data_IF_448487574246
#
_entry.id   IF_448487574246
#
_cell.length_a   1.000
_cell.length_b   1.000
_cell.length_c   1.000
_cell.angle_alpha   90.00
_cell.angle_beta   90.00
_cell.angle_gamma   90.00
#
_symmetry.space_group_name_H-M   'P 1'
#
loop_
_entity.id
_entity.type
_entity.pdbx_description
1 polymer ?
#
# COMPACT_ATOMS: atom_id res chain seq x y z
N UNK A 1 2.43 5.03 -12.12
CA UNK A 1 2.71 4.30 -11.22
C UNK A 1 0.86 4.96 -10.38
N UNK A 2 -0.02 4.09 -10.36
CA UNK A 2 -1.51 4.53 -9.51
C UNK A 2 -0.67 4.45 -7.92
N UNK A 3 -1.33 5.40 -7.07
CA UNK A 3 -1.02 4.88 -6.11
C UNK A 3 -2.55 5.39 -5.52
N UNK A 4 -3.16 4.66 -4.33
CA UNK A 4 -4.51 4.77 -4.03
C UNK A 4 -4.44 4.96 -2.61
N UNK A 5 -4.91 5.66 -1.73
CA UNK A 5 -4.98 6.87 -0.04
C UNK A 5 -6.55 6.94 0.44
N UNK A 6 -7.01 4.91 0.79
CA UNK A 6 -7.89 5.02 1.77
C UNK A 6 -8.06 6.65 2.80
N UNK A 7 -8.80 7.06 2.78
CA UNK A 7 -9.51 7.99 3.67
C UNK A 7 -10.49 7.99 4.20
N UNK A 8 -10.65 7.61 5.89
CA UNK A 8 -11.78 7.84 6.32
C UNK A 8 -11.58 8.69 7.60
N UNK A 9 -12.30 9.58 7.79
CA UNK A 9 -12.18 10.87 8.92
C UNK A 9 -10.61 11.09 8.97
N UNK A 10 -9.84 11.25 7.61
CA UNK A 10 -8.16 11.62 8.16
C UNK A 10 -7.77 12.50 7.55
N UNK A 11 -8.83 13.77 7.84
CA UNK A 11 -8.36 15.29 7.59
C UNK A 11 -6.58 15.64 8.45
N UNK A 12 -6.74 14.88 9.68
CA UNK A 12 -5.02 15.27 10.37
C UNK A 12 -4.23 14.92 9.88
N UNK A 13 -3.99 13.70 8.71
CA UNK A 13 -2.94 12.77 8.65
C UNK A 13 -2.46 13.14 6.50
N UNK A 14 -3.74 12.78 6.39
CA UNK A 14 -3.51 12.91 4.84
C UNK A 14 -3.35 13.75 3.92
N UNK A 15 -2.78 15.07 4.18
CA UNK A 15 -2.07 16.17 3.96
C UNK A 15 -0.24 15.41 3.42
N UNK A 16 -0.41 15.49 4.64
CA UNK A 16 1.37 15.01 4.70
C UNK A 16 1.36 13.66 3.71
N UNK A 17 0.22 12.42 3.87
CA UNK A 17 0.96 11.15 3.17
C UNK A 17 0.79 11.89 1.55
N UNK A 18 -0.37 12.54 1.20
CA UNK A 18 -0.63 13.46 -0.42
C UNK A 18 0.90 14.13 -0.47
N UNK A 19 1.48 15.02 -0.35
CA UNK A 19 2.51 15.58 -0.30
C UNK A 19 3.66 15.28 -0.49
N UNK A 20 3.76 13.94 0.55
CA UNK A 20 4.81 13.28 0.32
C UNK A 20 4.67 12.04 -1.17
N UNK A 21 3.09 12.12 -1.93
CA UNK A 21 3.60 11.31 -2.99
C UNK A 21 3.67 12.39 -4.26
N UNK A 22 3.16 14.04 -4.15
CA UNK A 22 2.83 14.63 -5.15
C UNK A 22 4.63 14.97 -6.14
N UNK A 23 5.64 14.58 -5.47
CA UNK A 23 7.17 14.85 -5.68
C UNK A 23 7.41 13.82 -7.11
N UNK A 24 6.27 12.75 -7.06
CA UNK A 24 6.39 11.66 -8.32
C UNK A 24 5.70 12.72 -9.24
N UNK A 25 5.34 13.63 -9.45
CA UNK A 25 5.25 14.50 -11.00
C UNK A 25 3.97 13.84 -11.87
N UNK A 26 4.40 14.32 -12.85
CA UNK A 26 3.60 13.10 -13.82
C UNK A 26 3.77 11.93 -14.18
N UNK A 27 4.58 11.44 -13.49
CA UNK A 27 4.91 9.36 -13.44
C UNK A 27 3.88 8.83 -12.37
N UNK A 28 3.18 9.69 -11.72
CA UNK A 28 1.91 9.14 -10.95
C UNK A 28 0.79 9.41 -11.01
N UNK A 29 -0.04 9.04 -10.75
CA UNK A 29 -1.27 8.61 -10.13
C UNK A 29 -1.99 8.71 -9.12
N UNK A 30 -2.90 9.95 -7.95
CA UNK A 30 -2.58 9.29 -7.13
C UNK A 30 -4.37 9.14 -7.19
N UNK A 31 -5.05 7.99 -6.59
CA UNK A 31 -6.49 8.13 -6.15
C UNK A 31 -6.47 8.44 -4.65
N UNK A 32 -7.13 9.68 -4.38
CA UNK A 32 -7.51 9.68 -2.87
C UNK A 32 -8.83 9.17 -3.11
N UNK A 33 -9.41 8.12 -2.05
CA UNK A 33 -10.25 7.17 -2.07
C UNK A 33 -11.04 7.56 -0.56
N UNK A 34 -12.07 8.78 -0.77
CA UNK A 34 -12.87 8.61 0.58
C UNK A 34 -14.23 8.08 0.87
N UNK A 35 -13.78 6.89 1.33
CA UNK A 35 -14.58 6.09 1.91
C UNK A 35 -15.90 6.51 2.88
N UNK A 36 -16.47 7.86 2.70
CA UNK A 36 -17.34 8.18 3.00
C UNK A 36 -17.02 9.27 4.12
N UNK A 37 -16.24 9.81 4.33
CA UNK A 37 -16.22 10.61 5.96
C UNK A 37 -17.05 11.59 6.28
N UNK A 38 -17.81 11.73 7.25
CA UNK A 38 -18.35 12.72 7.87
C UNK A 38 -18.10 13.51 8.88
N UNK A 39 -17.13 12.82 9.41
CA UNK A 39 -16.79 13.80 10.95
C UNK A 39 -15.70 14.82 10.44
N UNK A 40 -14.97 15.25 9.66
CA UNK A 40 -14.12 15.72 9.26
C UNK A 40 -14.06 16.41 7.69
N UNK A 41 -12.93 17.39 7.44
CA UNK A 41 -13.35 17.87 6.21
C UNK A 41 -12.23 16.76 5.08
N UNK A 42 -12.40 15.89 5.58
CA UNK A 42 -11.43 14.64 4.35
C UNK A 42 -11.70 15.08 2.89
N UNK A 43 -13.60 14.89 2.86
CA UNK A 43 -13.66 14.86 1.17
C UNK A 43 -13.20 16.44 0.84
N UNK A 44 -13.37 17.31 1.60
CA UNK A 44 -12.71 18.34 0.82
C UNK A 44 -11.49 18.72 0.92
N UNK A 45 -10.85 18.55 1.38
CA UNK A 45 -9.60 17.87 1.19
C UNK A 45 -8.86 17.19 0.11
N UNK A 46 -9.56 16.20 -0.34
CA UNK A 46 -9.24 15.46 -1.47
C UNK A 46 -9.98 16.41 -2.69
N UNK A 47 -11.04 16.88 -2.92
CA UNK A 47 -11.14 18.11 -3.39
C UNK A 47 -10.53 19.19 -4.08
N UNK A 48 -9.74 19.39 -3.01
CA UNK A 48 -8.38 20.62 -3.09
C UNK A 48 -7.40 20.48 -3.99
N UNK A 49 -7.11 19.22 -3.47
CA UNK A 49 -5.85 18.21 -4.19
C UNK A 49 -5.81 17.82 -5.63
N UNK A 50 -7.03 17.52 -5.78
CA UNK A 50 -7.75 17.49 -7.17
C UNK A 50 -7.66 18.35 -7.92
N UNK A 51 -8.42 19.98 -7.45
CA UNK A 51 -8.31 21.14 -8.33
C UNK A 51 -7.23 21.49 -8.29
N UNK A 52 -6.16 21.45 -7.72
CA UNK A 52 -4.57 21.83 -7.67
C UNK A 52 -3.77 21.11 -8.58
N UNK A 53 -3.96 19.98 -8.59
CA UNK A 53 -2.91 18.68 -9.49
C UNK A 53 -4.18 17.94 -10.09
N UNK A 54 -4.77 18.24 -11.05
CA UNK A 54 -5.81 17.78 -12.02
C UNK A 54 -5.24 16.53 -12.85
N UNK A 55 -3.91 17.05 -13.09
CA UNK A 55 -3.08 15.29 -13.96
C UNK A 55 -2.60 14.90 -13.31
N UNK A 56 -2.27 14.79 -11.54
CA UNK A 56 -1.89 13.96 -10.91
C UNK A 56 -3.19 12.89 -9.84
N UNK A 57 -3.60 13.86 -9.40
CA UNK A 57 -4.69 13.88 -8.48
C UNK A 57 -5.65 13.60 -8.97
N UNK A 58 -6.52 12.64 -8.33
CA UNK A 58 -8.03 12.33 -8.39
C UNK A 58 -8.74 11.83 -7.11
N UNK A 59 -9.96 12.50 -6.77
CA UNK A 59 -10.60 12.55 -5.90
C UNK A 59 -11.60 11.06 -6.13
N UNK A 60 -11.95 10.58 -5.30
CA UNK A 60 -12.94 9.29 -5.37
C UNK A 60 -13.54 9.18 -4.20
N UNK A 61 -14.90 9.31 -4.07
CA UNK A 61 -16.09 9.66 -3.03
C UNK A 61 -16.91 8.59 -3.19
N UNK A 62 -17.11 8.15 -1.92
CA UNK A 62 -18.39 6.77 -1.66
C UNK A 62 -19.03 6.17 -0.51
N UNK A 63 -19.98 5.51 -0.54
CA UNK A 63 -20.24 5.05 0.28
C UNK A 63 -19.38 4.45 1.14
N UNK A 64 -19.31 4.21 2.59
CA UNK A 64 -18.72 4.19 3.93
C UNK A 64 -18.83 2.23 3.46
N UNK A 65 -17.54 1.79 3.24
CA UNK A 65 -17.52 0.05 2.81
C UNK A 65 -16.35 -0.49 4.12
N UNK A 66 -15.65 0.48 4.38
CA UNK A 66 -14.27 0.01 5.19
C UNK A 66 -13.45 0.17 4.29
N UNK A 67 -11.79 -0.09 4.45
CA UNK A 67 -10.59 0.28 3.93
C UNK A 67 -10.58 -0.90 2.90
N UNK A 68 -11.28 -2.04 2.97
CA UNK A 68 -10.95 -2.70 1.86
C UNK A 68 -11.56 -2.38 0.64
N UNK A 69 -12.78 -2.21 0.86
CA UNK A 69 -13.47 -1.28 -0.16
C UNK A 69 -13.21 -0.02 -0.51
N UNK A 70 -12.01 1.03 -0.11
CA UNK A 70 -11.59 1.83 -0.66
C UNK A 70 -10.51 1.43 -1.65
N UNK A 71 -9.73 0.54 -1.36
CA UNK A 71 -8.80 -0.46 -2.11
C UNK A 71 -8.80 -0.80 -3.15
N UNK A 72 -10.45 -1.66 -2.79
CA UNK A 72 -10.97 -1.98 -4.20
C UNK A 72 -10.86 -0.88 -5.35
N UNK A 73 -11.71 0.16 -4.87
CA UNK A 73 -12.12 1.22 -5.40
C UNK A 73 -11.02 1.64 -6.07
N UNK A 74 -10.00 2.15 -5.67
CA UNK A 74 -8.42 2.47 -6.14
C UNK A 74 -7.98 1.41 -7.09
N UNK A 75 -7.95 0.07 -6.94
CA UNK A 75 -7.32 -1.26 -7.75
C UNK A 75 -8.37 -0.78 -9.19
N UNK A 76 -9.58 -1.23 -8.67
CA UNK A 76 -10.68 -1.07 -10.08
C UNK A 76 -10.86 0.96 -11.09
N UNK A 77 -10.00 1.69 -10.51
CA UNK A 77 -9.82 2.83 -10.80
C UNK A 77 -8.55 3.65 -11.27
N UNK A 78 -7.28 2.38 -10.62
CA UNK A 78 -6.08 2.66 -11.76
C UNK A 78 -5.83 2.42 -12.80
N UNK A 79 -5.02 3.62 -13.37
CA UNK A 79 -4.61 3.25 -15.09
C UNK A 79 -2.99 3.07 -15.18
N UNK A 80 -1.87 3.30 -13.97
CA UNK A 80 -0.74 3.36 -14.60
C UNK A 80 -0.59 1.74 -14.31
N UNK A 81 0.70 1.36 -15.02
CA UNK A 81 0.89 0.05 -15.13
C UNK A 81 1.36 -0.73 -13.39
N UNK A 82 1.58 0.04 -13.03
CA UNK A 82 2.12 -0.69 -11.35
C UNK A 82 0.96 0.18 -10.44
N UNK A 83 0.59 -0.62 -9.21
CA UNK A 83 -0.43 -0.26 -7.65
C UNK A 83 -0.07 -0.40 -6.89
N UNK A 84 0.00 0.74 -5.97
CA UNK A 84 0.77 0.75 -4.76
C UNK A 84 -0.80 1.24 -3.78
N UNK A 85 -0.69 0.65 -2.79
CA UNK A 85 -1.50 1.69 -1.55
C UNK A 85 -1.05 2.10 -0.58
N UNK A 86 -1.27 3.40 -0.07
CA UNK A 86 -0.28 4.41 1.04
C UNK A 86 -1.60 4.49 1.89
N UNK A 87 -1.79 4.10 2.93
CA UNK A 87 -2.56 4.55 3.97
C UNK A 87 -2.49 6.10 4.29
N UNK A 88 -3.49 7.05 4.51
CA UNK A 88 -3.88 8.22 4.81
C UNK A 88 -2.75 8.55 6.19
N UNK A 89 -2.40 7.99 6.97
CA UNK A 89 -1.33 8.41 8.17
C UNK A 89 -0.23 8.06 8.23
N UNK A 90 -0.14 7.57 6.64
CA UNK A 90 1.88 6.99 6.25
C UNK A 90 2.29 8.05 5.56
N UNK A 91 3.54 7.84 5.21
CA UNK A 91 4.24 8.63 4.00
C UNK A 91 5.57 7.88 3.25
N UNK A 92 5.47 8.73 2.15
CA UNK A 92 7.40 7.95 1.61
C UNK A 92 8.09 8.81 1.69
N UNK A 93 9.44 7.78 1.78
CA UNK A 93 10.60 8.97 1.97
C UNK A 93 11.25 9.01 0.50
N UNK A 94 11.31 10.33 0.05
CA UNK A 94 11.36 10.97 -1.15
C UNK A 94 12.88 10.37 -1.95
N UNK A 95 13.74 9.68 -1.59
CA UNK A 95 14.91 9.38 -2.04
C UNK A 95 14.77 8.02 -2.66
N UNK A 96 14.70 7.26 -1.43
CA UNK A 96 14.02 5.94 -1.61
C UNK A 96 12.76 5.81 -2.96
N UNK A 97 11.96 7.17 -2.73
CA UNK A 97 10.55 7.22 -3.96
C UNK A 97 11.51 6.99 -5.28
N UNK A 98 12.18 8.17 -5.68
CA UNK A 98 12.86 8.57 -7.16
C UNK A 98 13.23 6.79 -7.43
N UNK A 99 13.78 6.33 -6.70
CA UNK A 99 14.45 5.15 -7.16
C UNK A 99 13.62 3.81 -7.59
N UNK A 100 12.36 4.50 -6.71
CA UNK A 100 11.17 3.34 -6.67
C UNK A 100 10.46 3.55 -8.33
N UNK A 101 10.38 4.98 -8.77
CA UNK A 101 10.16 5.08 -9.71
C UNK A 101 10.74 4.58 -11.38
N UNK A 102 12.12 4.76 -11.01
CA UNK A 102 13.61 4.98 -12.11
C UNK A 102 13.23 3.46 -12.28
N UNK A 103 13.52 2.75 -11.40
CA UNK A 103 13.28 1.40 -11.36
C UNK A 103 12.03 0.77 -12.27
N UNK A 104 10.98 0.97 -11.92
CA UNK A 104 9.95 0.63 -12.37
C UNK A 104 9.58 0.95 -13.78
N UNK A 105 10.06 2.28 -14.27
CA UNK A 105 10.35 2.82 -15.37
C UNK A 105 11.30 1.88 -16.37
N UNK A 106 12.69 1.72 -15.70
CA UNK A 106 13.62 0.82 -16.68
C UNK A 106 12.97 -0.70 -16.40
N UNK A 107 12.49 -1.55 -15.98
CA UNK A 107 11.56 -2.62 -15.85
C UNK A 107 10.24 -2.73 -16.63
N UNK A 108 9.94 -1.59 -16.80
CA UNK A 108 8.40 -1.21 -17.85
C UNK A 108 8.93 -1.22 -19.77
N UNK A 109 10.36 -0.71 -19.61
CA UNK A 109 10.99 -0.82 -20.56
C UNK A 109 11.60 -2.31 -21.05
N UNK A 110 11.58 -3.28 -20.20
CA UNK A 110 12.37 -4.42 -20.69
C UNK A 110 11.42 -5.69 -21.11
N UNK A 111 12.52 -6.27 -21.57
CA UNK A 111 11.47 -8.10 -22.24
C UNK A 111 10.80 -9.11 -21.27
N UNK A 112 10.45 -8.77 -20.12
CA UNK A 112 9.91 -9.57 -18.78
C UNK A 112 9.02 -8.67 -18.00
N UNK A 113 7.73 -8.55 -18.19
CA UNK A 113 7.03 -8.24 -17.41
C UNK A 113 7.20 -8.16 -15.86
N UNK A 114 7.29 -7.15 -15.22
CA UNK A 114 7.03 -7.25 -13.54
C UNK A 114 6.12 -7.64 -13.18
N UNK A 115 6.11 -8.41 -11.72
CA UNK A 115 4.72 -8.32 -11.59
C UNK A 115 4.18 -8.07 -10.13
N UNK A 116 5.34 -8.17 -9.52
CA UNK A 116 5.88 -7.31 -7.68
C UNK A 116 6.96 -6.97 -7.46
N UNK A 117 7.25 -5.48 -7.51
CA UNK A 117 8.30 -4.98 -6.83
C UNK A 117 8.20 -4.90 -5.16
N UNK A 118 9.06 -5.38 -4.58
CA UNK A 118 9.16 -5.09 -3.02
C UNK A 118 10.25 -4.43 -2.71
N UNK A 119 10.24 -3.53 -1.81
CA UNK A 119 11.03 -2.56 -0.68
C UNK A 119 10.27 -2.48 0.98
N UNK A 120 11.92 -1.71 1.30
CA UNK A 120 11.56 -1.88 3.02
C UNK A 120 10.40 -1.09 3.53
N UNK A 121 9.88 -1.02 4.64
CA UNK A 121 8.95 -0.39 5.23
C UNK A 121 9.76 -0.13 6.63
N UNK A 122 9.66 1.07 7.20
CA UNK A 122 10.13 1.39 8.97
C UNK A 122 8.67 1.73 9.55
N UNK A 123 9.01 1.71 10.72
CA UNK A 123 8.35 1.88 11.81
C UNK A 123 8.21 3.00 12.08
N UNK A 124 7.49 4.08 11.96
CA UNK A 124 7.90 5.39 12.82
C UNK A 124 6.85 5.89 14.37
N UNK A 125 7.65 5.31 15.39
CA UNK A 125 6.63 5.56 16.54
C UNK A 125 7.02 6.70 17.08
N UNK A 126 6.05 7.46 17.44
CA UNK A 126 5.87 8.80 18.20
C UNK A 126 7.09 8.81 19.45
N UNK A 127 7.81 9.83 19.79
CA UNK A 127 8.71 9.97 20.48
C UNK A 127 9.98 8.69 20.87
N UNK A 128 10.02 7.75 19.83
CA UNK A 128 10.73 7.22 19.75
C UNK A 128 11.83 7.71 18.97
N UNK A 129 13.78 7.42 18.93
CA UNK A 129 14.65 7.85 18.28
C UNK A 129 15.17 6.44 16.98
N UNK A 130 15.21 5.48 17.69
CA UNK A 130 15.26 4.43 16.95
C UNK A 130 14.41 3.77 16.25
N UNK A 131 14.27 3.84 14.77
CA UNK A 131 13.69 3.47 14.21
C UNK A 131 13.77 1.77 13.77
N UNK A 132 12.40 0.79 13.81
CA UNK A 132 12.64 -0.84 13.40
C UNK A 132 12.58 -0.34 11.54
N UNK A 133 13.70 -0.88 11.17
CA UNK A 133 13.40 -1.24 9.41
C UNK A 133 12.53 -2.88 9.24
N UNK A 134 11.85 -3.09 8.29
CA UNK A 134 11.52 -4.06 8.12
C UNK A 134 11.89 -4.47 6.66
N UNK A 135 13.12 -5.18 6.27
CA UNK A 135 13.77 -5.61 4.99
C UNK A 135 14.13 -7.02 4.84
N UNK A 136 14.43 -7.42 3.85
CA UNK A 136 14.16 -9.05 3.18
C UNK A 136 15.71 -9.19 2.19
N UNK A 137 17.05 -8.37 2.35
CA UNK A 137 17.75 -8.62 2.16
C UNK A 137 18.40 -10.39 2.44
N UNK A 138 18.06 -10.62 3.02
CA UNK A 138 18.62 -11.70 3.74
C UNK A 138 17.56 -13.01 2.71
N UNK A 139 16.43 -12.99 2.41
CA UNK A 139 15.34 -13.75 2.25
C UNK A 139 14.99 -13.72 0.74
N UNK A 140 15.31 -12.36 0.12
CA UNK A 140 14.74 -12.05 -1.66
C UNK A 140 16.43 -11.51 -2.32
N UNK A 141 16.27 -11.99 -3.61
CA UNK A 141 17.28 -11.31 -4.01
C UNK A 141 18.01 -10.08 -4.52
N UNK A 142 18.40 -9.28 -4.30
CA UNK A 142 18.65 -7.65 -4.50
C UNK A 142 19.06 -7.17 -5.76
N UNK A 143 18.07 -6.47 -6.20
CA UNK A 143 18.41 -5.97 -7.05
C UNK A 143 18.36 -6.37 -8.62
N UNK A 144 17.95 -7.23 -8.83
CA UNK A 144 17.50 -8.27 -10.02
C UNK A 144 16.28 -8.96 -9.91
N UNK A 145 15.91 -9.09 -11.24
CA UNK A 145 14.78 -9.81 -11.26
C UNK A 145 15.09 -11.45 -10.55
N UNK A 146 13.74 -11.89 -10.18
CA UNK A 146 13.82 -13.27 -9.86
C UNK A 146 12.35 -14.00 -9.39
N UNK A 147 12.34 -15.15 -9.20
CA UNK A 147 11.51 -16.61 -9.30
C UNK A 147 11.38 -16.66 -7.77
N UNK A 148 9.91 -17.00 -7.51
CA UNK A 148 9.62 -17.90 -5.81
C UNK A 148 11.01 -19.10 -5.77
N UNK A 149 11.73 -19.92 -6.36
CA UNK A 149 12.63 -20.65 -6.43
C UNK A 149 13.88 -20.29 -6.31
N UNK A 150 13.70 -18.67 -6.16
CA UNK A 150 15.07 -17.89 -5.84
C UNK A 150 15.16 -17.44 -4.67
N UNK A 151 13.92 -17.64 -3.58
CA UNK A 151 13.75 -17.02 -2.40
C UNK A 151 14.16 -18.25 -1.46
N UNK A 152 14.88 -17.37 -0.12
CA UNK A 152 15.35 -18.33 0.83
C UNK A 152 14.11 -18.00 1.81
N UNK A 153 14.34 -19.19 2.86
CA UNK A 153 13.14 -19.74 3.83
C UNK A 153 12.91 -17.96 4.51
N UNK A 154 11.30 -17.60 4.41
CA UNK A 154 11.19 -16.79 5.62
C UNK A 154 11.12 -17.15 6.68
N UNK A 155 11.63 -16.26 7.78
CA UNK A 155 11.93 -16.41 9.31
C UNK A 155 10.53 -15.66 10.16
N UNK A 156 10.17 -16.58 11.19
CA UNK A 156 8.90 -16.21 11.84
C UNK A 156 9.00 -14.75 12.19
N UNK A 157 7.46 -14.61 11.69
CA UNK A 157 7.79 -12.76 12.13
C UNK A 157 8.72 -12.22 10.65
N UNK A 158 8.86 -12.32 10.02
CA UNK A 158 9.84 -11.74 8.84
C UNK A 158 8.43 -11.66 7.48
N UNK A 159 7.42 -11.21 7.03
CA UNK A 159 6.29 -11.81 5.84
C UNK A 159 6.25 -10.35 5.44
N UNK A 160 5.79 -10.35 4.00
CA UNK A 160 5.63 -9.45 3.56
C UNK A 160 4.30 -8.50 3.17
N UNK A 161 4.30 -7.27 4.10
CA UNK A 161 3.14 -6.51 3.78
C UNK A 161 2.61 -5.51 2.69
N UNK A 162 1.10 -5.20 3.11
CA UNK A 162 0.97 -4.07 1.80
C UNK A 162 2.10 -3.11 1.69
N UNK A 163 2.73 -2.79 3.28
CA UNK A 163 3.88 -1.13 2.91
C UNK A 163 4.53 -1.71 2.19
N UNK A 164 5.41 -3.01 1.74
CA UNK A 164 6.11 -3.20 1.27
C UNK A 164 6.11 -3.97 -0.70
N UNK A 165 5.03 -3.52 -0.76
CA UNK A 165 4.34 -4.39 -2.24
C UNK A 165 3.95 -3.28 -3.37
N UNK A 166 4.36 -3.31 -4.25
CA UNK A 166 3.90 -2.74 -5.52
C UNK A 166 3.82 -3.57 -6.34
N UNK A 167 2.51 -3.99 -7.12
CA UNK A 167 1.99 -4.52 -7.94
C UNK A 167 1.90 -4.47 -9.43
N UNK A 168 1.53 -5.08 -9.94
CA UNK A 168 1.15 -4.46 -11.93
C UNK A 168 -0.24 -4.42 -11.30
N UNK A 169 -1.01 -3.43 -11.84
CA UNK A 169 -2.05 -3.02 -11.54
C UNK A 169 -3.25 -4.45 -12.32
N UNK A 170 -2.70 -5.00 -13.64
CA UNK A 170 -3.45 -5.50 -14.70
C UNK A 170 -3.64 -7.21 -13.77
N UNK A 171 -2.54 -7.30 -12.93
CA UNK A 171 -2.70 -8.56 -12.35
C UNK A 171 -3.50 -8.57 -11.02
N UNK A 172 -4.04 -7.42 -10.37
CA UNK A 172 -4.50 -7.13 -9.33
C UNK A 172 -6.12 -7.44 -9.83
N UNK A 173 -6.28 -6.82 -11.64
CA UNK A 173 -7.69 -6.64 -11.53
C UNK A 173 -7.64 -7.96 -12.28
N UNK A 174 -7.21 -8.58 -12.40
CA UNK A 174 -7.45 -10.31 -13.07
C UNK A 174 -7.19 -11.55 -12.13
N UNK A 175 -6.61 -11.01 -11.28
CA UNK A 175 -6.54 -12.48 -10.04
C UNK A 175 -8.25 -12.53 -9.63
N UNK A 176 -8.89 -11.74 -9.80
CA UNK A 176 -10.07 -11.99 -8.65
C UNK A 176 -10.17 -11.01 -7.22
N UNK A 177 -8.65 -10.55 -6.93
CA UNK A 177 -8.81 -10.20 -5.79
C UNK A 177 -10.29 -9.52 -5.34
N UNK A 178 -10.99 -9.17 -3.97
CA UNK A 178 -11.62 -8.78 -3.80
C UNK A 178 -11.66 -8.72 -2.47
N UNK A 179 -11.51 -7.54 -1.57
CA UNK A 179 -11.39 -7.86 -0.09
C UNK A 179 -12.78 -7.08 0.43
N UNK A 180 -13.05 -7.65 1.17
CA UNK A 180 -14.29 -8.05 2.09
C UNK A 180 -14.14 -6.59 2.91
N UNK A 181 -15.40 -6.30 3.20
CA UNK A 181 -16.20 -4.85 3.34
C UNK A 181 -16.35 -5.04 5.21
N UNK A 182 -16.41 -3.66 5.14
CA UNK A 182 -16.14 -3.61 6.87
C UNK A 182 -15.44 -4.49 8.11
N UNK A 183 -14.03 -5.16 7.26
CA UNK A 183 -12.97 -6.16 7.64
C UNK A 183 -12.00 -5.62 7.88
N UNK A 184 -11.27 -5.76 9.08
CA UNK A 184 -9.91 -5.30 9.50
C UNK A 184 -9.30 -6.09 9.04
N UNK A 185 -7.95 -5.83 9.14
CA UNK A 185 -6.73 -7.10 8.35
C UNK A 185 -6.66 -7.39 7.56
N UNK A 186 -7.67 -6.71 6.19
CA UNK A 186 -7.62 -7.26 4.79
C UNK A 186 -6.26 -6.52 4.21
N UNK A 187 -5.46 -5.93 4.40
CA UNK A 187 -4.02 -5.61 4.13
C UNK A 187 -3.49 -7.00 3.74
N UNK A 188 -3.69 -8.20 5.02
CA UNK A 188 -2.98 -9.49 4.34
C UNK A 188 -3.83 -10.17 3.58
N UNK A 189 -4.68 -10.24 3.60
CA UNK A 189 -5.46 -10.43 1.89
C UNK A 189 -5.14 -9.87 0.27
N UNK A 190 -4.22 -8.61 0.74
CA UNK A 190 -4.28 -7.96 -0.66
C UNK A 190 -2.86 -8.73 -0.71
N UNK A 191 -2.50 -8.86 0.29
CA UNK A 191 -0.72 -9.64 -0.22
C UNK A 191 -1.16 -10.72 -0.58
N UNK A 192 -1.60 -11.79 0.02
CA UNK A 192 -1.84 -13.54 0.19
C UNK A 192 -2.43 -13.42 -1.42
N UNK A 193 -3.38 -13.24 -1.47
CA UNK A 193 -4.45 -13.73 -2.52
C UNK A 193 -3.69 -13.32 -3.82
N UNK A 194 -3.09 -12.42 -4.56
CA UNK A 194 -2.32 -12.55 -5.62
C UNK A 194 -1.19 -13.23 -5.81
N UNK A 195 -0.52 -13.71 -4.67
CA UNK A 195 0.93 -13.92 -4.75
C UNK A 195 1.35 -15.37 -5.72
N UNK A 196 -0.20 -16.40 -5.72
CA UNK A 196 -0.09 -17.54 -7.07
C UNK A 196 -0.04 -17.31 -8.24
N UNK A 197 -0.01 -15.87 -8.57
CA UNK A 197 -0.31 -15.24 -10.08
C UNK A 197 1.26 -14.57 -10.32
N UNK A 198 1.61 -14.25 -8.82
CA UNK A 198 3.19 -13.49 -9.07
C UNK A 198 4.45 -14.57 -9.56
N UNK A 199 4.48 -13.87 -11.35
CA UNK A 199 6.05 -14.95 -11.50
C UNK A 199 6.87 -14.01 -11.60
N UNK A 200 7.21 -12.59 -11.81
CA UNK A 200 8.29 -11.95 -11.49
C UNK A 200 8.19 -10.99 -10.60
N UNK A 201 9.53 -11.10 -9.63
CA UNK A 201 9.50 -9.97 -8.62
C UNK A 201 10.95 -9.44 -8.84
N UNK A 202 11.26 -8.21 -8.12
CA UNK A 202 12.08 -7.68 -7.80
C UNK A 202 12.08 -6.85 -6.28
N UNK A 203 13.36 -7.10 -6.25
CA UNK A 203 13.43 -6.70 -4.25
C UNK A 203 14.01 -5.44 -4.66
N UNK A 204 14.26 -4.06 -3.87
CA UNK A 204 14.86 -3.04 -3.90
C UNK A 204 15.20 -2.29 -2.92
N UNK A 205 16.30 -2.79 -2.25
CA UNK A 205 17.00 -2.68 -0.88
C UNK A 205 17.09 -1.06 -0.48
N UNK A 206 15.92 -0.50 -0.36
CA UNK A 206 15.75 0.88 -0.42
C UNK A 206 14.26 0.84 0.98
N UNK A 207 14.48 1.58 2.12
CA UNK A 207 13.30 2.32 2.78
C UNK A 207 12.62 3.09 2.51
N UNK A 208 11.59 2.72 1.82
CA UNK A 208 10.43 3.56 0.90
C UNK A 208 9.33 4.30 1.92
N UNK A 209 8.37 2.98 2.42
CA UNK A 209 7.26 3.32 3.29
C UNK A 209 7.49 3.41 4.72
N UNK A 210 7.18 4.72 5.25
CA UNK A 210 7.03 5.10 6.33
C UNK A 210 5.75 4.95 7.38
N UNK A 211 5.64 3.69 7.88
CA UNK A 211 4.60 3.66 8.57
C UNK A 211 4.10 4.08 10.46
N UNK A 212 3.29 4.82 10.30
CA UNK A 212 3.09 5.68 11.46
C UNK A 212 2.63 4.81 12.29
N UNK A 213 3.52 4.50 13.58
CA UNK A 213 2.69 4.30 14.83
C UNK A 213 2.63 5.44 16.21
N UNK A 214 1.51 5.57 16.74
CA UNK A 214 1.15 6.42 17.80
C UNK A 214 -0.40 6.69 17.96
N UNK A 215 -1.21 6.68 16.94
CA UNK A 215 -3.10 6.50 17.11
C UNK A 215 -2.95 5.66 18.10
N UNK A 216 -4.04 6.02 19.07
CA UNK A 216 -4.82 4.96 20.26
C UNK A 216 -6.05 4.25 19.29
N UNK A 217 -6.15 4.47 18.51
CA UNK A 217 -7.27 4.41 17.23
C UNK A 217 -6.71 2.91 16.08
N UNK A 218 -5.64 3.42 16.30
CA UNK A 218 -4.84 1.94 15.42
C UNK A 218 -5.29 0.63 15.43
N UNK A 219 -4.99 -0.19 14.39
CA UNK A 219 -5.80 -1.68 14.32
C UNK A 219 -4.56 -2.21 15.18
N UNK A 220 -3.66 -1.56 15.08
CA UNK A 220 -2.24 -2.00 15.92
C UNK A 220 -2.05 -2.36 16.97
N UNK A 221 -2.94 -1.51 17.97
CA UNK A 221 -3.16 -1.46 19.52
C UNK A 221 -4.02 -2.59 19.43
N UNK A 222 -3.09 -2.80 21.24
CA UNK A 222 -3.33 -4.43 21.26
C UNK A 222 -4.90 -4.66 22.19
N UNK A 223 -5.63 -3.23 22.81
CA UNK A 223 -7.42 -3.21 22.89
C UNK A 223 -7.81 -3.17 21.61
N UNK A 224 -7.89 -2.61 20.57
CA UNK A 224 -8.36 -2.76 19.17
C UNK A 224 -8.12 -4.23 18.76
N UNK A 225 -6.72 -5.21 18.52
CA UNK A 225 -6.88 -6.30 18.24
C UNK A 225 -7.55 -7.41 18.94
N UNK A 226 -7.93 -7.11 20.52
CA UNK A 226 -8.48 -8.08 21.16
C UNK A 226 -10.05 -7.78 21.16
N UNK A 227 -10.96 -6.48 20.89
CA UNK A 227 -11.67 -6.58 20.25
C UNK A 227 -11.96 -6.84 19.26
N UNK A 228 -11.47 -7.18 18.11
CA UNK A 228 -11.36 -7.48 16.69
C UNK A 228 -10.99 -8.81 16.47
N UNK A 229 -10.47 -9.98 17.48
CA UNK A 229 -10.36 -10.90 17.07
C UNK A 229 -11.18 -12.12 16.35
N UNK A 230 -12.42 -11.89 16.14
CA UNK A 230 -13.19 -12.58 15.10
C UNK A 230 -12.84 -12.41 13.93
N UNK A 231 -12.75 -10.66 13.52
CA UNK A 231 -12.39 -10.42 12.24
C UNK A 231 -10.64 -11.07 11.30
N UNK A 232 -9.81 -11.35 12.95
CA UNK A 232 -8.62 -11.31 12.42
C UNK A 232 -9.08 -13.28 12.08
N UNK A 233 -9.62 -13.74 12.75
CA UNK A 233 -9.82 -15.49 12.58
C UNK A 233 -11.01 -15.67 11.01
N UNK A 234 -11.12 -14.64 10.98
CA UNK A 234 -12.31 -14.74 9.22
C UNK A 234 -11.01 -14.07 8.58
N UNK A 235 -10.59 -13.59 8.70
CA UNK A 235 -9.40 -13.22 7.69
C UNK A 235 -8.05 -14.27 7.36
N UNK A 236 -7.74 -14.61 8.32
CA UNK A 236 -7.11 -15.97 7.89
C UNK A 236 -8.04 -16.94 7.90
N UNK A 237 -9.01 -17.49 7.98
CA UNK A 237 -10.09 -18.62 7.15
C UNK A 237 -10.10 -18.31 5.55
N UNK A 238 -10.33 -17.01 5.17
CA UNK A 238 -10.34 -16.88 3.96
C UNK A 238 -9.04 -16.88 3.34
N UNK A 239 -7.87 -16.87 4.10
CA UNK A 239 -6.42 -17.46 3.36
C UNK A 239 -6.31 -18.65 3.43
N UNK A 240 -6.76 -19.48 3.65
CA UNK A 240 -6.40 -21.27 4.20
C UNK A 240 -7.72 -21.83 3.13
N UNK A 241 -8.67 -21.20 2.79
CA UNK A 241 -9.63 -21.87 2.13
C UNK A 241 -9.37 -21.68 0.56
#
# INVERSE_FOLDING_TARGET
LSIAIPCYNSEKYMRKCIDSLLVGGEDVEILIVDDGSTKDRTAEIADEYEAQFPTIVRAIHKENGGHGSAVNTGIANATGLYFKVVDSDDWVKQDAYFKILDTLRELAGGGQALDMLISNYVYEKEGERRKKVIQYRHILPVERMFTWKDCHHFIKGHYILMHSVIFRTKLLQECGLKLPEHTFYVDNLYVFEPLPYVKNMYYLDVNFYRYYIGRQDQSVNETVMISRIDQQIRVTKLMID
#
